data_IF_698800261575
#
_entry.id   IF_698800261575
#
_cell.length_a   1.000
_cell.length_b   1.000
_cell.length_c   1.000
_cell.angle_alpha   90.00
_cell.angle_beta   90.00
_cell.angle_gamma   90.00
#
_symmetry.space_group_name_H-M   'P 1'
#
loop_
_entity.id
_entity.type
_entity.pdbx_description
1 polymer ?
#
# COMPACT_ATOMS: atom_id res chain seq x y z
N UNK A 1 13.70 19.44 -29.64
CA UNK A 1 12.74 18.70 -29.44
C UNK A 1 12.91 17.31 -28.19
N UNK A 2 12.49 18.09 -27.19
CA UNK A 2 12.86 17.14 -26.18
C UNK A 2 11.23 16.48 -25.73
N UNK A 3 11.69 15.33 -25.50
CA UNK A 3 10.38 14.42 -25.38
C UNK A 3 10.66 14.31 -23.91
N UNK A 4 9.54 15.01 -22.84
CA UNK A 4 9.49 14.71 -21.53
C UNK A 4 8.32 13.28 -21.48
N UNK A 5 8.23 12.43 -22.33
CA UNK A 5 7.82 11.39 -22.29
C UNK A 5 7.53 10.54 -20.76
N UNK A 6 7.30 10.62 -20.10
CA UNK A 6 6.45 10.16 -18.87
C UNK A 6 5.39 9.42 -18.98
N UNK A 7 4.57 8.90 -19.13
CA UNK A 7 3.62 7.72 -19.54
C UNK A 7 3.64 7.93 -17.72
N UNK A 8 3.48 8.27 -16.90
CA UNK A 8 3.68 7.35 -15.24
C UNK A 8 2.16 6.64 -15.28
N UNK A 9 2.65 5.10 -14.83
CA UNK A 9 1.33 4.22 -14.93
C UNK A 9 0.58 4.89 -13.27
N UNK A 10 -0.46 3.88 -13.22
CA UNK A 10 -1.29 4.42 -11.83
C UNK A 10 -0.81 3.39 -10.81
N UNK A 11 -0.65 3.65 -9.67
CA UNK A 11 0.22 3.32 -8.57
C UNK A 11 -1.18 3.18 -7.36
N UNK A 12 -1.14 2.00 -6.73
CA UNK A 12 -2.02 1.70 -5.61
C UNK A 12 -1.15 2.02 -3.84
N UNK A 13 -1.99 2.97 -3.33
CA UNK A 13 -2.01 3.41 -1.79
C UNK A 13 -2.41 2.92 -0.93
N UNK A 14 -2.22 2.00 0.02
CA UNK A 14 -2.96 1.75 1.09
C UNK A 14 -2.41 2.32 2.17
N UNK A 15 -3.00 3.01 3.36
CA UNK A 15 -3.45 3.57 4.45
C UNK A 15 -3.51 3.12 5.36
N UNK A 16 -2.59 2.54 6.54
CA UNK A 16 -3.79 2.60 7.99
C UNK A 16 -3.95 3.40 8.60
N UNK A 17 -5.25 3.88 9.38
CA UNK A 17 -5.65 4.38 10.56
C UNK A 17 -5.99 4.10 11.40
N UNK A 18 -5.04 4.25 12.57
CA UNK A 18 -5.33 3.83 14.04
C UNK A 18 -6.35 4.40 15.25
N UNK A 19 -6.75 4.35 15.89
CA UNK A 19 -7.59 4.70 16.74
C UNK A 19 -7.12 5.11 17.96
N UNK A 20 -5.74 4.92 17.77
CA UNK A 20 -5.25 4.96 19.46
C UNK A 20 -4.72 6.48 19.31
N UNK A 21 -4.66 7.05 20.66
CA UNK A 21 -4.52 8.14 21.08
C UNK A 21 -3.51 9.22 20.34
N UNK A 22 -2.59 8.88 19.92
CA UNK A 22 -1.30 9.09 19.32
C UNK A 22 -1.11 9.09 17.78
N UNK A 23 -2.36 9.28 17.06
CA UNK A 23 -2.73 9.04 15.40
C UNK A 23 -2.16 9.69 14.69
N UNK A 24 -1.29 8.78 14.51
CA UNK A 24 -0.61 8.66 13.10
C UNK A 24 -0.76 8.26 11.88
N UNK A 25 -1.58 7.86 10.49
CA UNK A 25 -1.29 7.57 9.70
C UNK A 25 -0.24 7.08 9.50
N UNK A 26 -0.25 5.33 8.74
CA UNK A 26 0.99 4.81 8.49
C UNK A 26 0.66 4.39 6.94
N UNK A 27 1.72 4.72 5.31
CA UNK A 27 1.53 4.12 4.86
C UNK A 27 1.58 2.62 4.59
N UNK A 28 1.39 1.64 4.48
CA UNK A 28 1.23 0.25 4.54
C UNK A 28 1.43 -0.49 3.31
N UNK A 29 0.75 0.11 1.89
CA UNK A 29 0.87 -0.48 1.06
C UNK A 29 1.56 0.38 -0.37
N UNK A 30 2.09 0.17 -0.76
CA UNK A 30 2.24 0.71 -2.56
C UNK A 30 3.28 0.14 -3.86
N UNK A 31 1.73 0.04 -4.19
CA UNK A 31 2.64 -0.68 -5.56
C UNK A 31 2.32 -0.01 -7.08
N UNK A 32 3.52 0.49 -7.90
CA UNK A 32 3.54 1.00 -8.88
C UNK A 32 2.97 -0.47 -10.27
N UNK A 33 2.57 0.41 -11.37
CA UNK A 33 1.91 -0.22 -12.38
C UNK A 33 0.43 -1.09 -11.63
N UNK A 34 -0.10 -0.72 -11.03
CA UNK A 34 -1.72 -1.52 -10.38
C UNK A 34 -2.60 -0.28 -10.61
N UNK A 35 -3.63 -0.96 -10.68
CA UNK A 35 -5.08 0.07 -11.22
C UNK A 35 -6.43 -0.50 -10.34
N UNK A 36 -5.71 -1.47 -9.55
CA UNK A 36 -7.06 -2.30 -8.65
C UNK A 36 -6.36 -2.53 -7.02
N UNK A 37 -7.28 -1.87 -6.68
CA UNK A 37 -6.94 -2.43 -4.81
C UNK A 37 -8.04 -3.36 -4.25
N UNK A 38 -7.57 -4.42 -4.33
CA UNK A 38 -8.42 -5.33 -3.40
C UNK A 38 -7.95 -5.93 -2.11
N UNK A 39 -8.83 -5.62 -1.13
CA UNK A 39 -8.44 -5.97 0.15
C UNK A 39 -8.76 -6.75 0.92
N UNK A 40 -8.59 -7.44 1.68
CA UNK A 40 -8.75 -8.92 2.58
C UNK A 40 -8.42 -8.92 3.37
N UNK A 41 -9.05 -8.88 4.94
CA UNK A 41 -8.36 -9.19 5.96
C UNK A 41 -8.54 -10.62 6.27
N UNK A 42 -7.77 -11.20 6.67
CA UNK A 42 -6.97 -12.73 6.91
C UNK A 42 -7.46 -13.11 8.57
N UNK A 43 -6.95 -12.34 9.15
CA UNK A 43 -7.36 -12.39 10.85
C UNK A 43 -7.24 -10.68 11.51
N UNK A 44 -7.08 -10.60 12.78
CA UNK A 44 -7.60 -9.32 13.65
C UNK A 44 -6.18 -8.66 13.06
N UNK A 45 -5.03 -8.62 12.90
CA UNK A 45 -4.60 -7.80 13.04
C UNK A 45 -2.74 -8.33 11.30
N UNK A 46 -3.95 -9.06 10.07
CA UNK A 46 -3.04 -9.20 9.07
C UNK A 46 -4.31 -8.77 8.35
N UNK A 47 -3.81 -8.21 7.12
CA UNK A 47 -4.73 -7.76 5.86
C UNK A 47 -4.01 -8.51 4.49
N UNK A 48 -4.44 -8.85 3.63
CA UNK A 48 -4.01 -8.82 2.08
C UNK A 48 -4.70 -8.16 1.41
N UNK A 49 -3.86 -7.26 0.52
CA UNK A 49 -3.68 -6.07 -0.45
C UNK A 49 -3.45 -6.59 -1.53
N UNK A 50 -3.64 -7.05 -2.77
CA UNK A 50 -3.58 -7.44 -4.17
C UNK A 50 -2.61 -8.41 -3.91
N UNK A 51 -2.67 -9.83 -3.24
CA UNK A 51 -1.86 -11.18 -3.06
C UNK A 51 -0.87 -10.51 -2.12
N UNK A 52 -0.49 -9.31 -1.87
CA UNK A 52 0.69 -9.41 -0.30
C UNK A 52 -0.09 -9.27 1.16
N UNK A 53 0.44 -9.85 1.85
CA UNK A 53 -0.23 -10.00 2.94
C UNK A 53 0.82 -8.85 4.07
N UNK A 54 -0.19 -8.18 4.76
CA UNK A 54 0.68 -7.27 5.64
C UNK A 54 0.16 -7.65 6.88
N UNK A 55 1.20 -7.30 7.87
CA UNK A 55 0.98 -7.56 9.11
C UNK A 55 1.27 -6.42 9.97
N UNK A 56 0.08 -6.53 11.02
CA UNK A 56 0.03 -5.04 12.15
C UNK A 56 0.74 -5.08 13.24
N UNK A 57 1.13 -4.02 14.03
CA UNK A 57 1.20 -2.86 13.47
C UNK A 57 1.84 -2.01 12.23
N UNK A 58 3.73 -2.95 12.35
CA UNK A 58 4.71 -2.52 11.74
C UNK A 58 4.61 -3.20 10.26
N UNK A 59 4.02 -4.08 9.58
CA UNK A 59 4.10 -4.46 8.34
C UNK A 59 3.72 -3.35 7.48
N UNK A 60 4.62 -3.52 6.43
CA UNK A 60 4.24 -2.49 5.22
C UNK A 60 4.88 -3.08 4.00
N UNK A 61 4.06 -3.15 2.58
CA UNK A 61 5.14 -3.63 1.28
C UNK A 61 5.14 -2.27 0.62
N UNK A 62 6.51 -2.37 -0.04
CA UNK A 62 6.36 -1.17 -0.90
C UNK A 62 7.54 -1.93 -1.83
N UNK A 63 6.13 -2.08 -3.25
CA UNK A 63 7.54 -2.66 -4.55
C UNK A 63 8.62 -2.06 -4.89
N UNK A 64 9.36 -0.92 -4.12
CA UNK A 64 10.69 -0.35 -4.15
C UNK A 64 11.56 -1.02 -3.07
N UNK A 65 11.02 -1.68 -2.49
CA UNK A 65 12.18 -2.62 -1.51
C UNK A 65 11.36 -3.83 -1.22
N UNK A 66 11.52 -5.12 -2.07
CA UNK A 66 10.97 -5.90 -1.96
C UNK A 66 11.56 -7.32 -0.60
#
# INVERSE_FOLDING_TARGET
MNNGGATVDYAVLGVLYSNKKNNNSKNIYWQYEMTTGIINWIDEDTVKINGQKINFPDGKYDYRHP
#
